data_IF_806632461219
#
_entry.id   IF_806632461219
#
_cell.length_a   1.000
_cell.length_b   1.000
_cell.length_c   1.000
_cell.angle_alpha   90.00
_cell.angle_beta   90.00
_cell.angle_gamma   90.00
#
_symmetry.space_group_name_H-M   'P 1'
#
loop_
_entity.id
_entity.type
_entity.pdbx_description
1 polymer ?
#
# COMPACT_ATOMS: atom_id res chain seq x y z
N UNK A 1 -9.67 10.51 -7.96
CA UNK A 1 -10.03 8.85 -7.39
C UNK A 1 -10.90 9.47 -6.07
N UNK A 2 -10.20 11.02 -4.92
CA UNK A 2 -11.25 10.92 -3.91
C UNK A 2 -12.79 12.34 -4.30
N UNK A 3 -13.68 12.15 -4.84
CA UNK A 3 -14.37 13.59 -5.32
C UNK A 3 -15.02 13.65 -4.18
N UNK A 4 -14.78 15.04 -4.18
CA UNK A 4 -15.29 16.13 -2.95
C UNK A 4 -13.77 16.27 -1.83
N UNK A 5 -13.07 15.40 -1.89
CA UNK A 5 -11.62 15.66 -1.05
C UNK A 5 -10.87 16.75 -1.39
N UNK A 6 -10.48 17.91 -0.39
CA UNK A 6 -9.44 18.20 -1.06
C UNK A 6 -8.00 17.91 -0.24
N UNK A 7 -7.20 18.11 -1.45
CA UNK A 7 -6.02 16.95 -1.90
C UNK A 7 -4.81 18.06 -1.31
N UNK A 8 -5.10 19.25 -0.97
CA UNK A 8 -3.61 20.05 -0.58
C UNK A 8 -3.12 19.67 0.45
N UNK A 9 -3.30 18.75 1.53
CA UNK A 9 -2.87 18.51 2.54
C UNK A 9 -2.82 17.19 2.78
N UNK A 10 -3.19 16.28 1.60
CA UNK A 10 -3.35 15.16 1.58
C UNK A 10 -2.25 14.13 1.70
N UNK A 11 -1.41 13.11 2.51
CA UNK A 11 -0.39 12.06 2.54
C UNK A 11 -0.67 10.87 1.73
N UNK A 12 -0.14 10.91 0.96
CA UNK A 12 -0.26 9.59 0.43
C UNK A 12 1.38 9.04 0.67
N UNK A 13 0.79 7.84 0.71
CA UNK A 13 2.07 6.88 1.39
C UNK A 13 2.07 5.82 0.95
N UNK A 14 3.00 5.45 0.16
CA UNK A 14 3.56 4.41 -0.86
C UNK A 14 3.60 3.11 0.12
N UNK A 15 3.43 2.11 0.28
CA UNK A 15 4.48 0.69 0.97
C UNK A 15 4.95 0.31 0.11
N UNK A 16 6.25 -0.37 0.65
CA UNK A 16 6.63 -0.96 -0.18
C UNK A 16 7.13 -2.81 0.60
N UNK A 17 6.64 -3.86 -0.03
CA UNK A 17 6.96 -5.19 0.74
C UNK A 17 8.26 -5.82 0.43
N UNK A 18 9.33 -6.28 0.67
CA UNK A 18 10.18 -7.01 0.09
C UNK A 18 9.58 -8.33 -0.04
N UNK A 19 9.68 -9.05 -1.15
CA UNK A 19 9.49 -10.31 -1.64
C UNK A 19 10.32 -11.44 -0.95
N UNK A 20 10.60 -12.59 -0.97
CA UNK A 20 11.40 -13.75 -1.67
C UNK A 20 11.74 -13.44 -2.56
N UNK A 21 10.95 -14.08 -3.36
CA UNK A 21 11.17 -13.61 -4.75
C UNK A 21 10.51 -12.87 -6.08
N UNK A 22 11.30 -13.04 -6.97
CA UNK A 22 10.89 -12.02 -8.46
C UNK A 22 9.38 -11.78 -8.68
N UNK A 23 8.79 -11.41 -8.65
CA UNK A 23 7.12 -10.70 -8.77
C UNK A 23 6.96 -10.85 -10.29
N UNK A 24 7.90 -10.92 -11.07
CA UNK A 24 7.90 -10.54 -12.33
C UNK A 24 7.73 -12.44 -13.35
N UNK A 25 8.08 -12.95 -12.08
CA UNK A 25 8.11 -14.55 -12.51
C UNK A 25 6.63 -15.29 -12.49
N UNK A 26 6.03 -16.24 -13.20
CA UNK A 26 4.70 -16.92 -12.88
C UNK A 26 5.28 -18.10 -12.00
N UNK A 27 4.09 -18.67 -11.38
CA UNK A 27 4.32 -19.78 -10.82
C UNK A 27 3.48 -20.28 -9.85
N UNK A 28 2.83 -21.15 -8.93
CA UNK A 28 2.20 -21.04 -7.73
C UNK A 28 2.93 -20.65 -6.58
N UNK A 29 4.19 -20.72 -6.69
CA UNK A 29 4.55 -19.69 -5.16
C UNK A 29 5.13 -18.43 -5.33
N UNK A 30 5.04 -17.84 -7.10
CA UNK A 30 4.75 -16.67 -6.95
C UNK A 30 3.42 -16.20 -6.54
N UNK A 31 2.76 -16.73 -6.79
CA UNK A 31 1.03 -16.32 -6.24
C UNK A 31 0.85 -16.27 -4.92
N UNK A 32 1.32 -17.58 -4.35
CA UNK A 32 1.31 -17.73 -2.67
C UNK A 32 1.81 -16.39 -2.19
N UNK A 33 3.05 -15.88 -2.52
CA UNK A 33 3.73 -14.53 -2.63
C UNK A 33 2.97 -13.28 -2.34
N UNK A 34 2.35 -13.44 -3.56
CA UNK A 34 1.38 -12.34 -3.80
C UNK A 34 0.27 -12.05 -3.05
N UNK A 35 -0.03 -13.21 -2.98
CA UNK A 35 -1.86 -13.58 -1.89
C UNK A 35 -1.00 -13.08 -0.01
N UNK A 36 0.10 -13.92 0.64
CA UNK A 36 0.62 -13.83 1.55
C UNK A 36 0.67 -11.78 1.69
N UNK A 37 1.35 -11.10 0.72
CA UNK A 37 1.82 -9.53 1.06
C UNK A 37 0.55 -9.11 1.00
N UNK A 38 -0.60 -9.56 0.15
CA UNK A 38 -1.81 -8.70 0.21
C UNK A 38 -2.81 -8.68 1.21
N UNK A 39 -2.79 -9.91 1.79
CA UNK A 39 -2.99 -10.11 3.27
C UNK A 39 -2.54 -9.64 4.15
N UNK A 40 -1.25 -9.29 3.98
CA UNK A 40 -0.53 -8.33 5.05
C UNK A 40 -0.74 -6.93 5.05
N UNK A 41 -0.71 -6.34 3.84
CA UNK A 41 -1.07 -5.06 3.54
C UNK A 41 -2.61 -4.90 4.34
N UNK A 42 -3.41 -5.43 3.23
CA UNK A 42 -4.80 -5.23 3.84
C UNK A 42 -4.94 -5.30 5.40
N UNK A 43 -4.07 -6.15 6.37
CA UNK A 43 -4.35 -6.29 7.82
C UNK A 43 -3.78 -4.67 8.27
N UNK A 44 -2.99 -4.60 8.04
CA UNK A 44 -2.03 -3.09 8.48
C UNK A 44 -2.64 -1.94 7.98
N UNK A 45 -3.14 -2.01 6.94
CA UNK A 45 -3.71 -0.63 6.12
C UNK A 45 -5.19 -0.37 6.87
N UNK A 46 -5.80 -1.63 6.85
CA UNK A 46 -7.02 -1.41 8.08
C UNK A 46 -6.72 -0.74 8.87
N UNK A 47 -5.70 -1.16 10.05
CA UNK A 47 -5.51 -1.17 11.28
C UNK A 47 -5.14 0.86 11.54
N UNK A 48 -3.90 0.77 10.22
CA UNK A 48 -3.79 2.09 10.58
C UNK A 48 -5.52 3.37 10.21
N UNK A 49 -5.59 2.87 9.23
CA UNK A 49 -7.17 3.87 8.81
C UNK A 49 -7.75 3.83 10.03
N UNK A 50 -8.41 2.59 10.17
CA UNK A 50 -9.39 2.72 11.61
C UNK A 50 -8.67 3.44 12.76
N UNK A 51 -7.64 3.81 12.91
CA UNK A 51 -6.80 4.21 14.17
C UNK A 51 -7.00 5.91 13.83
N UNK A 52 -6.81 6.22 13.02
CA UNK A 52 -7.13 7.69 11.99
C UNK A 52 -8.39 8.04 12.31
N UNK A 53 -9.27 7.35 11.57
CA UNK A 53 -10.41 7.77 11.40
C UNK A 53 -10.81 7.91 13.47
N UNK A 54 -11.04 6.98 14.25
CA UNK A 54 -10.94 7.56 16.11
C UNK A 54 -10.30 8.18 15.99
N UNK A 55 -9.74 8.91 15.46
CA UNK A 55 -8.95 10.16 16.38
C UNK A 55 -9.28 11.08 15.27
N UNK A 56 -10.59 11.10 14.63
CA UNK A 56 -11.30 12.19 13.82
C UNK A 56 -10.60 12.70 12.58
N UNK A 57 -9.83 11.66 12.00
CA UNK A 57 -8.64 12.16 10.68
C UNK A 57 -9.20 11.02 9.60
N UNK A 58 -9.67 11.38 8.87
CA UNK A 58 -10.00 10.98 7.65
C UNK A 58 -8.89 10.04 6.67
N UNK A 59 -9.01 8.75 6.26
CA UNK A 59 -8.06 7.93 5.71
C UNK A 59 -8.33 6.76 5.23
N UNK A 60 -7.99 6.47 3.65
CA UNK A 60 -8.14 5.35 2.69
C UNK A 60 -6.86 4.86 2.45
N UNK A 61 -7.60 3.27 1.84
CA UNK A 61 -6.23 2.69 0.91
C UNK A 61 -6.80 2.11 -0.21
N UNK A 62 -5.91 1.55 -0.64
CA UNK A 62 -6.17 1.13 -1.75
C UNK A 62 -5.90 -0.45 -2.26
N UNK A 63 -7.10 -1.73 -2.25
CA UNK A 63 -7.29 -2.91 -2.75
C UNK A 63 -6.28 -2.99 -3.74
N UNK A 64 -5.10 -3.84 -3.56
CA UNK A 64 -4.14 -3.92 -4.41
C UNK A 64 -4.81 -4.85 -5.57
N UNK A 65 -5.55 -5.93 -5.53
CA UNK A 65 -6.04 -6.64 -6.57
C UNK A 65 -7.25 -6.13 -7.32
N UNK A 66 -8.16 -4.96 -6.60
CA UNK A 66 -8.82 -4.20 -7.79
C UNK A 66 -8.67 -2.69 -7.87
N UNK A 67 -7.28 -1.96 -7.13
CA UNK A 67 -7.33 -1.15 -7.37
C UNK A 67 -8.24 0.40 -6.85
N UNK A 68 -9.38 -0.04 -6.09
CA UNK A 68 -9.92 0.75 -5.52
C UNK A 68 -10.34 1.15 -3.88
N UNK A 69 -10.83 2.23 -3.91
CA UNK A 69 -10.45 2.68 -2.12
C UNK A 69 -11.31 1.78 -1.35
N UNK A 70 -11.15 1.27 -0.25
CA UNK A 70 -11.87 0.60 0.55
C UNK A 70 -12.91 0.95 1.24
N UNK A 71 -12.16 2.38 1.65
CA UNK A 71 -13.03 2.86 3.11
C UNK A 71 -14.33 4.09 2.55
N UNK A 72 -13.88 4.91 1.67
CA UNK A 72 -14.67 5.75 1.25
C UNK A 72 -15.60 5.60 0.00
N UNK A 73 -14.96 4.39 -0.89
CA UNK A 73 -15.98 4.26 -1.96
C UNK A 73 -16.42 4.69 -2.75
N UNK A 74 -16.52 5.88 -2.97
CA UNK A 74 -16.75 7.12 -3.31
C UNK A 74 -16.35 7.13 -5.18
N UNK A 75 -15.84 5.81 -5.60
CA UNK A 75 -14.89 6.60 -6.73
C UNK A 75 -14.87 5.26 -7.23
N UNK A 76 -15.20 4.40 -8.77
CA UNK A 76 -14.93 3.37 -9.29
C UNK A 76 -13.43 3.44 -9.89
N UNK A 77 -12.51 4.51 -9.79
CA UNK A 77 -11.47 4.86 -10.81
C UNK A 77 -10.36 4.07 -10.01
N UNK A 78 -9.92 3.12 -10.62
CA UNK A 78 -8.43 2.36 -10.60
C UNK A 78 -7.36 3.27 -9.89
N UNK A 79 -6.61 3.20 -9.00
CA UNK A 79 -5.58 3.70 -8.70
C UNK A 79 -4.42 3.04 -9.28
N UNK A 80 -3.55 3.35 -10.02
CA UNK A 80 -2.44 3.04 -10.70
C UNK A 80 -1.48 2.70 -9.60
N UNK A 81 -0.95 1.67 -9.33
CA UNK A 81 0.49 1.87 -8.18
C UNK A 81 1.55 2.34 -8.47
N UNK A 82 2.01 1.46 -10.04
CA UNK A 82 3.29 1.67 -10.88
C UNK A 82 3.54 2.82 -11.15
N UNK A 83 2.25 3.58 -11.63
CA UNK A 83 2.59 4.99 -11.84
C UNK A 83 2.91 6.29 -11.18
N UNK A 84 1.99 5.83 -9.72
CA UNK A 84 1.81 6.48 -8.84
C UNK A 84 3.68 6.32 -8.02
N UNK A 85 4.23 5.36 -7.96
CA UNK A 85 5.72 5.68 -7.45
C UNK A 85 6.48 6.24 -8.29
N UNK A 86 6.30 5.82 -9.79
CA UNK A 86 7.19 6.29 -10.62
C UNK A 86 7.00 8.20 -10.71
N UNK A 87 5.37 8.44 -10.71
CA UNK A 87 5.36 10.39 -10.21
C UNK A 87 5.91 10.81 -9.22
N UNK A 88 5.55 9.92 -7.85
CA UNK A 88 6.09 10.89 -6.92
C UNK A 88 7.45 10.22 -6.22
N UNK A 89 7.95 9.05 -6.77
CA UNK A 89 8.95 8.59 -6.08
C UNK A 89 10.74 8.72 -7.08
N UNK A 90 9.92 8.59 -8.18
CA UNK A 90 10.98 8.62 -9.02
C UNK A 90 11.43 6.91 -9.33
N UNK A 91 11.04 6.13 -9.16
CA UNK A 91 10.98 4.54 -9.51
C UNK A 91 11.36 4.29 -10.98
N UNK A 92 11.92 3.51 -11.35
CA UNK A 92 12.30 3.17 -12.48
C UNK A 92 11.43 1.98 -12.77
N UNK A 93 10.99 1.64 -14.19
CA UNK A 93 10.41 0.67 -14.46
C UNK A 93 10.46 -0.19 -14.99
N UNK A 94 10.19 -1.48 -15.68
CA UNK A 94 9.88 -2.10 -16.70
C UNK A 94 8.86 -3.05 -17.03
N UNK A 95 9.35 -3.88 -18.53
CA UNK A 95 8.25 -3.72 -19.50
C UNK A 95 8.47 -5.66 -19.00
N UNK A 96 7.26 -6.28 -18.61
CA UNK A 96 7.07 -7.69 -18.56
C UNK A 96 6.46 -8.28 -19.43
N UNK A 97 6.56 -8.79 -20.65
CA UNK A 97 5.43 -8.52 -21.67
C UNK A 97 4.31 -7.66 -21.59
N UNK A 98 3.06 -7.68 -21.85
CA UNK A 98 2.48 -6.33 -21.27
C UNK A 98 2.08 -5.53 -20.43
N UNK A 99 2.75 -6.36 -19.23
CA UNK A 99 2.23 -5.06 -17.97
C UNK A 99 3.77 -4.43 -17.57
N UNK A 100 3.94 -3.09 -16.95
CA UNK A 100 4.40 -2.33 -16.22
C UNK A 100 5.28 -3.17 -14.87
N UNK A 101 5.96 -3.14 -14.78
CA UNK A 101 6.89 -3.59 -13.45
C UNK A 101 7.57 -2.55 -12.52
N UNK A 102 7.55 -1.92 -10.94
CA UNK A 102 8.22 -1.17 -11.10
C UNK A 102 9.40 -1.66 -10.01
N UNK A 103 10.91 -0.92 -10.36
CA UNK A 103 11.83 -1.42 -9.51
C UNK A 103 12.20 -0.19 -8.30
N UNK A 104 12.23 -1.06 -7.32
CA UNK A 104 12.67 -0.83 -6.30
C UNK A 104 14.41 -0.68 -6.24
N UNK A 105 14.57 0.50 -5.50
CA UNK A 105 16.32 0.89 -5.70
C UNK A 105 17.22 0.14 -5.12
N UNK A 106 16.43 -1.09 -3.79
CA UNK A 106 17.18 -1.78 -3.38
C UNK A 106 16.84 -3.37 -3.81
N UNK A 107 15.94 -3.68 -3.92
CA UNK A 107 15.05 -4.95 -4.30
C UNK A 107 14.59 -5.08 -5.71
N UNK A 108 14.77 -4.39 -6.28
CA UNK A 108 14.55 -4.36 -8.26
C UNK A 108 13.34 -4.59 -8.05
N UNK A 109 12.68 -5.55 -9.12
CA UNK A 109 11.29 -6.20 -8.86
C UNK A 109 10.79 -7.21 -8.06
N UNK A 110 11.58 -7.64 -7.01
CA UNK A 110 11.10 -8.81 -5.58
C UNK A 110 10.55 -7.39 -4.68
N UNK A 111 9.36 -6.57 -5.00
CA UNK A 111 8.93 -5.82 -4.04
C UNK A 111 7.15 -6.02 -4.52
N UNK A 112 6.48 -5.70 -3.45
CA UNK A 112 4.70 -5.63 -3.25
C UNK A 112 4.11 -4.40 -2.89
N UNK A 113 3.69 -3.37 -4.07
CA UNK A 113 3.74 -1.71 -3.67
C UNK A 113 2.14 -1.79 -3.22
N UNK A 114 1.87 -0.98 -2.43
CA UNK A 114 0.52 -0.52 -2.22
C UNK A 114 0.33 0.56 -1.51
N UNK A 115 -0.65 1.49 -1.09
CA UNK A 115 -0.70 2.60 -1.23
C UNK A 115 -2.12 3.03 0.22
N UNK A 116 -1.52 3.93 1.10
CA UNK A 116 -2.68 4.31 1.93
C UNK A 116 -2.10 6.02 1.56
N UNK A 117 -3.63 6.32 2.19
CA UNK A 117 -4.22 7.93 2.05
C UNK A 117 -4.62 8.55 3.61
N UNK A 118 -3.89 9.97 3.98
CA UNK A 118 -4.84 10.25 4.81
C UNK A 118 -4.67 11.47 4.86
N UNK A 119 -5.59 12.24 5.64
CA UNK A 119 -5.43 14.04 5.90
C UNK A 119 -5.39 14.34 7.51
N UNK A 120 -3.96 14.03 8.37
CA UNK A 120 -3.93 14.05 9.12
C UNK A 120 -2.10 14.68 9.53
N UNK A 121 -2.30 15.24 10.51
CA UNK A 121 -0.70 15.27 10.65
C UNK A 121 0.26 14.66 10.43
N UNK A 122 1.55 14.77 9.81
CA UNK A 122 2.37 13.74 9.96
C UNK A 122 2.44 12.88 10.70
N UNK A 123 3.16 13.55 12.02
CA UNK A 123 3.29 13.01 13.15
C UNK A 123 2.20 12.28 13.70
N UNK A 124 0.99 11.86 13.49
CA UNK A 124 0.11 11.42 14.23
C UNK A 124 0.02 10.17 13.08
N UNK A 125 0.17 10.37 12.12
CA UNK A 125 0.41 9.61 11.10
C UNK A 125 1.39 8.39 11.29
N UNK A 126 2.31 8.46 11.70
CA UNK A 126 3.47 7.91 12.34
C UNK A 126 3.81 7.69 13.55
N UNK A 127 2.88 8.12 14.13
CA UNK A 127 2.48 7.39 15.61
C UNK A 127 1.91 6.16 15.35
N UNK A 128 0.81 6.34 14.58
CA UNK A 128 -0.40 5.72 14.23
C UNK A 128 0.23 4.37 13.85
N UNK A 129 0.95 4.30 12.57
CA UNK A 129 1.48 3.29 11.87
C UNK A 129 2.94 2.17 12.88
N UNK A 130 3.02 3.73 14.10
CA UNK A 130 3.94 3.05 15.04
C UNK A 130 3.13 1.78 15.86
N UNK A 131 2.03 2.28 16.29
CA UNK A 131 1.50 1.48 16.99
C UNK A 131 0.51 0.26 16.23
N UNK A 132 0.24 0.18 14.92
CA UNK A 132 -0.58 -0.73 14.39
C UNK A 132 1.06 -1.59 13.86
N UNK A 133 1.83 -1.31 13.52
CA UNK A 133 2.73 -2.59 13.77
C UNK A 133 3.17 -3.18 14.87
N UNK A 134 3.25 -2.56 15.94
CA UNK A 134 3.38 -3.24 17.44
C UNK A 134 2.07 -4.48 17.56
N UNK A 135 1.38 -3.83 17.01
CA UNK A 135 0.19 -4.88 17.90
C UNK A 135 -0.07 -5.64 16.82
N UNK A 136 -0.11 -5.80 15.84
CA UNK A 136 0.51 -6.65 14.63
C UNK A 136 1.50 -7.73 14.98
N UNK A 137 2.73 -7.07 15.13
CA UNK A 137 4.17 -8.50 16.11
C UNK A 137 3.49 -8.59 17.29
N UNK A 138 2.39 -8.20 18.17
CA UNK A 138 2.48 -9.02 18.91
C UNK A 138 0.87 -9.70 19.32
N UNK A 139 0.51 -9.70 17.99
CA UNK A 139 -0.91 -10.88 17.51
C UNK A 139 0.13 -12.11 17.19
N UNK A 140 0.74 -11.48 16.44
CA UNK A 140 1.71 -12.86 15.82
C UNK A 140 3.06 -12.57 15.37
N UNK A 141 3.88 -13.03 16.32
CA UNK A 141 5.03 -12.70 16.31
C UNK A 141 5.90 -13.02 14.95
N UNK A 142 5.45 -14.28 13.67
CA UNK A 142 5.94 -14.77 13.00
C UNK A 142 5.58 -13.45 11.81
N UNK A 143 4.42 -12.86 11.61
CA UNK A 143 4.33 -11.47 10.59
C UNK A 143 5.58 -10.60 10.87
N UNK A 144 6.47 -10.78 11.66
CA UNK A 144 7.35 -9.16 11.55
C UNK A 144 8.40 -9.44 10.65
#
# INVERSE_FOLDING_TARGET
MFPGVDVSDLLVVPTCQKTKMDLVKTGESVDEEKDFCLERFLLFAKRVTDKLASRGHWADYIDPCSGLSMVNKASQQVYGEVDALVTLLNYQVTNSGCCKVVLHPKWGSAVYPASVFAKAPREVFVEVVAEAEAEIRAEDPAAA
#
